data_IF_947364420598
#
_entry.id   IF_947364420598
#
_cell.length_a   1.000
_cell.length_b   1.000
_cell.length_c   1.000
_cell.angle_alpha   90.00
_cell.angle_beta   90.00
_cell.angle_gamma   90.00
#
_symmetry.space_group_name_H-M   'P 1'
#
loop_
_entity.id
_entity.type
_entity.pdbx_description
1 polymer ?
#
# COMPACT_ATOMS: atom_id res chain seq x y z
N UNK A 1 -4.75 25.88 12.07
CA UNK A 1 -3.71 25.26 11.06
C UNK A 1 -2.44 26.02 11.49
N UNK A 2 -1.36 25.08 11.68
CA UNK A 2 -0.69 25.46 11.92
C UNK A 2 0.38 26.63 10.83
N UNK A 3 0.85 28.40 11.25
CA UNK A 3 0.82 29.06 10.87
C UNK A 3 2.17 29.22 9.24
N UNK A 4 2.96 28.00 9.31
CA UNK A 4 4.11 27.67 8.44
C UNK A 4 4.26 26.71 7.79
N UNK A 5 2.96 26.25 7.00
CA UNK A 5 2.89 25.03 6.15
C UNK A 5 3.79 25.70 4.44
N UNK A 6 4.64 25.45 3.86
CA UNK A 6 4.85 25.66 2.38
C UNK A 6 3.28 26.11 1.98
N UNK A 7 3.72 27.30 0.80
CA UNK A 7 2.68 28.14 0.50
C UNK A 7 1.51 26.44 -1.01
N UNK A 8 2.71 25.88 -1.63
CA UNK A 8 2.33 24.84 -2.08
C UNK A 8 1.86 23.81 -1.58
N UNK A 9 2.86 23.12 -0.34
CA UNK A 9 2.09 22.40 0.56
C UNK A 9 0.57 22.39 1.04
N UNK A 10 0.21 23.91 1.49
CA UNK A 10 -1.12 24.38 1.56
C UNK A 10 -1.81 24.23 0.63
N UNK A 11 -2.10 24.67 -0.88
CA UNK A 11 -2.57 24.06 -2.21
C UNK A 11 -2.79 22.94 -2.14
N UNK A 12 -1.90 21.97 -2.22
CA UNK A 12 -2.23 20.41 -2.30
C UNK A 12 -2.87 19.33 -1.37
N UNK A 13 -2.97 20.51 0.21
CA UNK A 13 -3.78 19.79 1.27
C UNK A 13 -5.41 20.40 0.88
N UNK A 14 -5.24 21.57 0.58
CA UNK A 14 -6.40 21.90 0.15
C UNK A 14 -7.31 21.28 -0.95
N UNK A 15 -6.09 20.26 -1.86
CA UNK A 15 -6.64 19.92 -3.28
C UNK A 15 -7.17 18.09 -2.74
N UNK A 16 -6.42 17.87 -2.13
CA UNK A 16 -6.13 16.34 -1.38
C UNK A 16 -7.61 16.08 -0.15
N UNK A 17 -8.03 17.17 0.44
CA UNK A 17 -9.23 17.11 1.35
C UNK A 17 -10.59 17.54 0.04
N UNK A 18 -10.56 18.67 -0.86
CA UNK A 18 -11.90 18.29 -1.95
C UNK A 18 -11.82 16.79 -2.64
N UNK A 19 -10.37 16.03 -3.09
CA UNK A 19 -11.16 14.69 -3.48
C UNK A 19 -11.42 14.05 -2.48
N UNK A 20 -10.91 14.03 -1.25
CA UNK A 20 -11.56 12.98 -0.02
C UNK A 20 -12.73 13.39 0.32
N UNK A 21 -13.58 14.76 0.25
CA UNK A 21 -14.81 14.96 -0.12
C UNK A 21 -15.79 14.49 -0.83
N UNK A 22 -15.32 14.42 -2.20
CA UNK A 22 -15.69 13.80 -3.18
C UNK A 22 -15.84 11.89 -2.63
N UNK A 23 -14.69 10.99 -2.59
CA UNK A 23 -14.56 9.92 -2.09
C UNK A 23 -15.69 9.39 -0.65
N UNK A 24 -15.85 10.43 0.45
CA UNK A 24 -16.43 9.67 1.31
C UNK A 24 -17.86 10.41 0.92
N UNK A 25 -18.26 11.07 0.10
CA UNK A 25 -19.99 10.98 -0.32
C UNK A 25 -20.02 9.81 -1.39
N UNK A 26 -19.13 9.37 -1.96
CA UNK A 26 -19.57 8.23 -2.89
C UNK A 26 -19.74 6.79 -2.19
N UNK A 27 -18.54 7.05 -0.99
CA UNK A 27 -18.99 6.38 0.21
C UNK A 27 -19.69 5.79 0.90
N UNK A 28 -20.74 6.67 0.91
CA UNK A 28 -22.21 6.35 1.41
C UNK A 28 -23.29 5.32 0.63
N UNK A 29 -22.78 5.04 -0.17
CA UNK A 29 -23.54 4.59 -1.70
C UNK A 29 -23.14 4.19 -2.47
N UNK A 30 -21.72 3.22 -2.15
CA UNK A 30 -20.65 2.32 -3.44
C UNK A 30 -21.50 1.17 -4.28
N UNK A 31 -22.38 0.90 -3.97
CA UNK A 31 -23.35 0.07 -4.70
C UNK A 31 -23.90 1.16 -6.35
N UNK A 32 -24.18 2.00 -6.04
CA UNK A 32 -24.74 3.67 -7.18
C UNK A 32 -23.21 3.63 -7.79
N UNK A 33 -22.13 3.33 -7.52
CA UNK A 33 -20.76 4.18 -8.34
C UNK A 33 -20.84 3.67 -9.29
N UNK A 34 -20.62 4.06 -10.61
CA UNK A 34 -20.24 3.63 -11.78
C UNK A 34 -18.23 2.87 -11.93
N UNK A 35 -18.27 1.53 -12.05
CA UNK A 35 -16.98 0.80 -11.90
C UNK A 35 -16.92 0.60 -13.04
N UNK A 36 -15.80 0.84 -13.52
CA UNK A 36 -15.30 0.77 -15.43
C UNK A 36 -13.84 0.04 -15.01
N UNK A 37 -14.34 -0.94 -16.20
CA UNK A 37 -12.44 -1.82 -15.93
C UNK A 37 -11.40 -1.38 -17.36
N UNK A 38 -9.93 -0.54 -16.37
CA UNK A 38 -9.19 -0.01 -17.60
C UNK A 38 -8.61 -1.44 -17.84
N UNK A 39 -8.44 -2.30 -17.12
CA UNK A 39 -7.36 -3.87 -17.78
C UNK A 39 -8.13 -4.95 -16.52
N UNK A 40 -7.75 -5.96 -16.84
CA UNK A 40 -8.38 -7.71 -15.96
C UNK A 40 -7.97 -6.76 -14.01
N UNK A 41 -8.25 -6.84 -13.61
CA UNK A 41 -8.17 -6.51 -11.83
C UNK A 41 -7.76 -5.33 -12.04
N UNK A 42 -7.86 -4.07 -12.58
CA UNK A 42 -7.23 -2.57 -12.74
C UNK A 42 -8.92 -2.14 -12.88
N UNK A 43 -9.46 -1.49 -11.66
CA UNK A 43 -10.84 -0.75 -11.78
C UNK A 43 -10.66 1.30 -12.03
N UNK A 44 -11.41 1.94 -12.64
CA UNK A 44 -11.75 3.16 -12.44
C UNK A 44 -12.72 3.15 -12.16
N UNK A 45 -13.27 4.16 -11.09
CA UNK A 45 -14.85 4.78 -10.97
C UNK A 45 -14.71 6.07 -11.33
N UNK A 46 -16.20 6.55 -11.88
CA UNK A 46 -16.65 8.16 -11.74
C UNK A 46 -15.58 8.45 -10.73
N UNK A 47 -15.55 8.41 -9.42
CA UNK A 47 -15.01 8.83 -8.21
C UNK A 47 -13.94 9.06 -8.77
N UNK A 48 -12.67 8.55 -8.78
CA UNK A 48 -11.49 8.63 -9.33
C UNK A 48 -11.50 9.96 -10.24
N UNK A 49 -12.05 10.05 -11.15
CA UNK A 49 -12.23 10.77 -12.55
C UNK A 49 -12.41 12.04 -11.86
N UNK A 50 -13.64 12.20 -11.14
CA UNK A 50 -14.09 13.00 -10.28
C UNK A 50 -12.73 14.31 -9.41
N UNK A 51 -12.33 13.24 -8.55
CA UNK A 51 -11.34 13.59 -8.00
C UNK A 51 -10.08 14.00 -8.60
N UNK A 52 -9.81 12.85 -9.47
CA UNK A 52 -8.59 14.43 -10.17
C UNK A 52 -8.88 15.14 -10.60
N UNK A 53 -10.55 15.01 -11.91
CA UNK A 53 -10.39 16.85 -12.08
C UNK A 53 -10.55 17.87 -10.74
N UNK A 54 -11.21 17.74 -9.68
CA UNK A 54 -10.86 18.48 -8.77
C UNK A 54 -9.68 18.95 -8.10
N UNK A 55 -8.87 18.22 -8.30
CA UNK A 55 -7.29 18.85 -7.82
C UNK A 55 -6.73 19.16 -8.75
N UNK A 56 -6.73 18.64 -9.98
CA UNK A 56 -6.13 19.34 -11.22
C UNK A 56 -6.34 20.81 -10.79
N UNK A 57 -7.97 20.92 -10.73
CA UNK A 57 -8.57 22.55 -11.17
C UNK A 57 -8.26 23.29 -9.92
N UNK A 58 -7.98 23.16 -8.76
CA UNK A 58 -7.58 23.30 -7.59
C UNK A 58 -6.17 23.63 -7.36
N UNK A 59 -5.25 22.74 -8.28
CA UNK A 59 -3.89 22.73 -8.73
C UNK A 59 -3.01 23.84 -9.26
N UNK A 60 -4.00 23.89 -10.49
CA UNK A 60 -4.01 24.65 -11.51
C UNK A 60 -4.71 26.02 -11.71
N UNK A 61 -5.20 26.14 -10.84
CA UNK A 61 -5.84 27.80 -10.17
C UNK A 61 -4.84 28.40 -10.11
N UNK A 62 -4.58 27.87 -8.98
CA UNK A 62 -3.21 28.18 -7.92
C UNK A 62 -1.77 28.20 -8.79
N UNK A 63 -1.78 27.71 -9.66
CA UNK A 63 -0.61 27.76 -10.23
C UNK A 63 -0.19 27.31 -11.62
N UNK A 64 -0.98 28.05 -12.15
CA UNK A 64 -1.06 27.44 -14.08
C UNK A 64 0.50 27.58 -14.74
N UNK A 65 1.37 27.65 -14.43
CA UNK A 65 2.61 27.43 -15.05
C UNK A 65 3.35 26.05 -14.72
N UNK A 66 2.56 24.91 -14.01
CA UNK A 66 2.57 24.06 -13.49
C UNK A 66 2.50 23.15 -14.35
N UNK A 67 3.04 21.84 -14.66
CA UNK A 67 2.66 20.33 -15.39
C UNK A 67 2.20 19.66 -14.28
N UNK A 68 1.08 18.50 -15.14
CA UNK A 68 0.49 17.72 -14.13
C UNK A 68 1.09 16.42 -14.39
N UNK A 69 1.32 15.28 -13.93
CA UNK A 69 1.33 14.03 -14.50
C UNK A 69 0.30 12.81 -12.98
N UNK A 70 -1.03 12.91 -13.46
CA UNK A 70 -1.76 11.82 -12.86
C UNK A 70 -2.08 10.53 -13.66
N UNK A 71 -2.72 9.83 -12.41
CA UNK A 71 -2.88 8.56 -12.99
C UNK A 71 -3.77 8.50 -14.27
N UNK A 72 -4.81 8.58 -14.19
CA UNK A 72 -5.77 8.35 -15.21
C UNK A 72 -6.14 9.37 -16.41
N UNK A 73 -6.06 10.50 -16.52
CA UNK A 73 -4.95 11.46 -17.33
C UNK A 73 -3.40 11.51 -18.02
N UNK A 74 -2.80 11.00 -17.30
CA UNK A 74 -1.17 10.93 -17.63
C UNK A 74 -0.95 12.41 -17.82
N UNK A 75 -0.34 12.96 -19.17
CA UNK A 75 0.43 14.69 -18.77
C UNK A 75 -0.40 15.27 -19.77
N UNK A 76 -1.75 14.71 -19.85
CA UNK A 76 -2.76 15.58 -20.64
C UNK A 76 -2.95 17.06 -20.00
N UNK A 77 -2.40 17.35 -18.99
CA UNK A 77 -3.09 19.19 -18.06
C UNK A 77 -1.58 19.45 -17.80
N UNK A 78 -1.51 20.95 -17.88
CA UNK A 78 -0.98 21.72 -17.16
C UNK A 78 0.26 21.65 -17.93
N UNK A 79 1.36 22.44 -17.96
CA UNK A 79 2.42 23.07 -18.96
C UNK A 79 3.34 21.93 -19.07
N UNK A 80 3.12 21.65 -20.34
CA UNK A 80 4.14 20.26 -20.38
C UNK A 80 5.80 20.64 -20.52
N UNK A 81 6.35 21.67 -20.44
CA UNK A 81 7.76 21.66 -20.05
C UNK A 81 8.30 21.97 -19.17
N UNK A 82 7.73 21.94 -18.18
CA UNK A 82 7.55 22.41 -16.45
C UNK A 82 8.23 21.55 -16.01
N UNK A 83 9.22 22.65 -14.99
CA UNK A 83 10.51 22.21 -14.30
C UNK A 83 9.17 21.70 -12.88
N UNK A 84 8.26 22.53 -12.34
CA UNK A 84 7.34 22.04 -11.73
C UNK A 84 6.52 21.02 -12.20
N UNK A 85 6.15 19.86 -11.51
CA UNK A 85 5.43 19.04 -11.70
C UNK A 85 4.26 18.38 -10.71
N UNK A 86 2.97 18.32 -10.71
CA UNK A 86 2.40 17.66 -9.82
C UNK A 86 2.26 15.87 -10.10
N UNK A 87 2.25 15.37 -9.57
CA UNK A 87 2.04 14.01 -9.84
C UNK A 87 0.45 13.23 -8.63
N UNK A 88 -0.33 12.80 -9.28
CA UNK A 88 -1.32 12.84 -8.35
C UNK A 88 -1.38 10.80 -8.55
N UNK A 89 -1.89 10.83 -7.91
CA UNK A 89 -3.25 9.48 -7.62
C UNK A 89 -4.61 10.20 -6.87
N UNK A 90 -5.76 10.54 -7.69
CA UNK A 90 -6.99 10.68 -7.28
C UNK A 90 -7.80 9.88 -5.87
N UNK A 91 -7.51 8.47 -6.00
CA UNK A 91 -7.64 7.14 -5.18
C UNK A 91 -6.83 6.24 -5.16
N UNK A 92 -5.93 5.65 -4.63
CA UNK A 92 -4.96 4.66 -4.00
C UNK A 92 -5.74 3.74 -3.22
N UNK A 93 -6.09 2.45 -3.93
CA UNK A 93 -6.73 1.67 -3.22
C UNK A 93 -7.80 1.27 -3.72
N UNK A 94 -8.12 2.13 -5.07
CA UNK A 94 -9.49 1.95 -6.43
C UNK A 94 -10.52 0.28 -5.84
N UNK A 95 -9.81 -0.49 -6.00
CA UNK A 95 -10.42 -2.09 -5.01
C UNK A 95 -10.89 -1.53 -3.80
N UNK A 96 -10.49 -1.79 -3.04
CA UNK A 96 -10.78 -1.70 -1.81
C UNK A 96 -11.77 -0.49 -1.64
N UNK A 97 -12.05 0.42 -2.23
CA UNK A 97 -13.12 1.55 -2.11
C UNK A 97 -14.43 0.97 -2.82
N UNK A 98 -14.41 -0.12 -3.97
CA UNK A 98 -15.46 -0.23 -4.72
C UNK A 98 -15.91 -1.41 -3.88
N UNK A 99 -14.98 -2.31 -2.80
CA UNK A 99 -15.46 -3.59 -1.95
C UNK A 99 -15.66 -2.99 -0.78
N UNK A 100 -15.76 -1.35 -0.67
CA UNK A 100 -16.27 -1.02 0.86
C UNK A 100 -14.73 -1.31 2.01
N UNK A 101 -14.11 -2.43 1.53
CA UNK A 101 -12.72 -2.18 2.13
C UNK A 101 -11.66 -0.99 2.78
N UNK A 102 -11.72 -0.28 3.91
CA UNK A 102 -11.64 1.09 4.41
C UNK A 102 -9.98 1.11 4.73
N UNK A 103 -9.39 1.36 3.34
CA UNK A 103 -7.86 1.47 3.03
C UNK A 103 -7.38 1.99 1.92
N UNK A 104 -7.73 3.23 1.86
CA UNK A 104 -7.46 3.77 0.57
C UNK A 104 -7.13 5.37 0.54
N UNK A 105 -6.31 6.03 -0.07
CA UNK A 105 -5.78 7.39 -0.03
C UNK A 105 -6.36 8.22 -1.12
N UNK A 106 -6.02 9.84 -0.57
CA UNK A 106 -5.57 10.53 -1.96
C UNK A 106 -3.89 10.58 -1.81
N UNK A 107 -3.10 10.68 -3.11
CA UNK A 107 -1.69 10.67 -2.91
C UNK A 107 -1.24 12.42 -4.09
N UNK A 108 -0.79 13.38 -3.40
CA UNK A 108 -0.27 13.99 -4.07
C UNK A 108 1.18 14.58 -3.98
N UNK A 109 1.99 14.59 -4.81
CA UNK A 109 3.38 15.20 -4.69
C UNK A 109 3.74 16.39 -5.73
N UNK A 110 4.70 16.93 -5.38
CA UNK A 110 5.27 17.83 -5.92
C UNK A 110 6.58 17.98 -6.30
N UNK A 111 7.12 17.56 -7.34
CA UNK A 111 8.39 17.39 -8.36
C UNK A 111 8.71 18.74 -8.75
N UNK A 112 10.09 19.67 -8.17
CA UNK A 112 10.66 20.43 -8.57
C UNK A 112 12.18 19.76 -9.58
N UNK A 113 12.27 19.96 -11.20
CA UNK A 113 13.53 19.21 -11.55
C UNK A 113 14.21 18.02 -10.90
N UNK A 114 12.76 17.61 -10.93
CA UNK A 114 12.87 15.48 -11.11
C UNK A 114 13.05 15.23 -9.86
N UNK A 115 12.98 16.00 -8.17
CA UNK A 115 13.19 16.13 -6.93
C UNK A 115 11.80 16.23 -6.57
N UNK A 116 11.53 15.47 -5.70
CA UNK A 116 10.20 15.60 -5.00
C UNK A 116 10.55 16.48 -3.69
N UNK A 117 9.58 17.56 -3.83
CA UNK A 117 9.91 18.42 -2.46
C UNK A 117 8.84 19.06 -1.91
N UNK A 118 7.22 18.40 -2.03
CA UNK A 118 6.10 18.58 -1.67
C UNK A 118 5.46 17.03 -1.75
N UNK A 119 4.92 16.83 -0.87
CA UNK A 119 3.99 15.87 -0.29
C UNK A 119 2.86 15.77 0.46
N UNK A 120 1.94 15.26 0.02
CA UNK A 120 0.70 14.56 0.46
C UNK A 120 -0.16 13.68 0.77
N UNK A 121 -0.37 12.45 2.02
CA UNK A 121 -1.05 11.45 1.76
C UNK A 121 -2.25 11.94 2.41
N UNK A 122 -3.71 11.70 1.69
CA UNK A 122 -4.61 12.00 2.73
C UNK A 122 -5.70 10.40 2.92
N UNK A 123 -5.57 10.24 4.07
CA UNK A 123 -6.71 8.75 4.39
C UNK A 123 -8.11 9.72 4.53
N UNK A 124 -8.77 9.39 3.92
CA UNK A 124 -10.32 10.50 3.92
C UNK A 124 -11.09 9.45 5.20
N UNK A 125 -10.64 8.05 5.49
CA UNK A 125 -11.63 7.39 6.32
C UNK A 125 -11.39 7.78 7.74
N UNK A 126 -9.64 8.06 8.08
CA UNK A 126 -9.66 8.58 9.50
C UNK A 126 -9.07 9.90 9.19
N UNK A 127 -9.34 10.69 8.53
CA UNK A 127 -9.44 12.28 8.18
C UNK A 127 -7.63 12.63 8.41
N UNK A 128 -6.67 11.68 8.53
CA UNK A 128 -5.84 11.83 8.87
C UNK A 128 -5.00 12.41 7.65
N UNK A 129 -4.11 13.73 7.43
CA UNK A 129 -2.91 13.91 6.63
C UNK A 129 -2.47 13.83 6.56
N UNK A 130 -1.10 12.75 6.01
CA UNK A 130 0.04 12.78 5.97
C UNK A 130 0.53 13.37 5.04
N UNK A 131 1.94 14.71 5.61
CA UNK A 131 2.43 15.58 4.75
C UNK A 131 4.31 15.82 5.25
N UNK A 132 4.30 15.78 4.29
CA UNK A 132 5.76 16.80 4.22
C UNK A 132 6.38 18.11 3.55
N UNK A 133 7.60 18.98 3.90
CA UNK A 133 8.25 19.61 2.94
C UNK A 133 9.58 19.38 2.84
N UNK A 134 10.56 18.97 1.95
CA UNK A 134 11.68 18.13 2.19
C UNK A 134 12.28 19.54 2.85
N UNK A 135 13.34 19.00 4.22
CA UNK A 135 14.11 19.46 4.90
C UNK A 135 12.99 19.71 6.15
N UNK A 136 12.06 19.62 5.78
CA UNK A 136 11.16 20.39 7.12
C UNK A 136 10.92 19.26 7.93
N UNK A 137 10.88 17.73 7.80
CA UNK A 137 10.29 16.63 8.46
C UNK A 137 8.96 16.90 7.99
N UNK A 138 8.08 14.77 8.14
CA UNK A 138 6.88 14.43 7.93
C UNK A 138 6.23 14.81 8.80
N UNK A 139 5.00 14.86 8.65
CA UNK A 139 3.96 14.90 10.01
C UNK A 139 2.56 14.37 9.36
N UNK A 140 2.24 13.81 10.60
CA UNK A 140 0.51 13.65 10.62
C UNK A 140 -0.53 14.15 11.28
N UNK A 141 -1.90 15.13 10.84
CA UNK A 141 -2.43 16.08 11.33
C UNK A 141 -1.54 17.26 12.21
N UNK A 142 -0.54 17.89 11.82
CA UNK A 142 -0.07 18.83 12.37
C UNK A 142 1.56 18.19 13.53
N UNK A 143 1.25 16.54 13.42
CA UNK A 143 2.23 16.22 14.81
C UNK A 143 3.65 15.54 13.75
N UNK A 144 4.40 15.87 14.17
CA UNK A 144 6.22 15.08 13.32
C UNK A 144 5.82 13.57 13.97
N UNK A 145 6.06 12.71 12.67
CA UNK A 145 6.39 11.17 12.71
C UNK A 145 7.81 11.04 12.20
N UNK A 146 7.89 9.56 12.27
CA UNK A 146 9.48 8.82 12.91
C UNK A 146 8.38 7.25 12.20
N UNK A 147 9.85 6.91 11.25
CA UNK A 147 9.84 5.38 11.22
C UNK A 147 9.73 5.04 12.41
N UNK A 148 9.93 3.59 12.59
CA UNK A 148 9.72 2.83 13.85
C UNK A 148 10.94 2.83 13.92
N UNK A 149 11.35 2.10 15.21
CA UNK A 149 12.48 1.68 16.11
C UNK A 149 13.31 0.27 16.28
N UNK A 150 12.26 -0.17 15.52
CA UNK A 150 12.78 -1.43 15.36
C UNK A 150 14.14 -1.63 14.98
N UNK A 151 14.99 -2.90 15.20
CA UNK A 151 15.90 -3.21 14.47
C UNK A 151 16.37 -4.29 14.40
N UNK A 152 15.06 -5.11 13.93
CA UNK A 152 15.55 -6.97 13.97
C UNK A 152 13.96 -7.09 13.21
N UNK A 153 14.17 -8.02 11.95
CA UNK A 153 13.24 -7.98 11.01
C UNK A 153 11.84 -8.83 11.74
N UNK A 154 12.60 -9.72 12.81
CA UNK A 154 11.95 -10.84 13.31
C UNK A 154 10.61 -10.50 14.39
N UNK A 155 10.59 -8.97 14.64
CA UNK A 155 10.10 -8.30 15.15
C UNK A 155 8.89 -7.23 14.55
N UNK A 156 9.14 -7.17 13.42
CA UNK A 156 8.87 -6.08 12.45
C UNK A 156 7.38 -6.46 12.09
N UNK A 157 6.62 -5.39 11.47
CA UNK A 157 5.08 -6.22 10.55
C UNK A 157 5.94 -5.40 9.25
N UNK A 158 5.50 -5.77 7.81
CA UNK A 158 5.85 -5.59 6.54
C UNK A 158 4.61 -5.22 5.91
N UNK A 159 4.55 -4.03 5.51
CA UNK A 159 3.64 -4.35 4.33
C UNK A 159 4.15 -4.36 3.10
N UNK A 160 3.23 -5.29 2.27
CA UNK A 160 3.55 -5.11 0.62
C UNK A 160 2.11 -5.30 0.24
N UNK A 161 2.30 -5.42 -1.41
CA UNK A 161 1.31 -5.03 -2.34
C UNK A 161 1.43 -6.66 -3.31
N UNK A 162 0.22 -7.24 -3.87
CA UNK A 162 0.61 -8.59 -4.54
C UNK A 162 0.41 -8.17 -5.90
N UNK A 163 1.17 -8.62 -6.94
CA UNK A 163 0.94 -8.54 -8.21
C UNK A 163 -0.02 -9.92 -8.70
N UNK A 164 -1.28 -8.73 -8.89
CA UNK A 164 -2.78 -9.96 -9.92
C UNK A 164 -2.67 -9.19 -10.90
N UNK A 165 -1.85 -8.40 -12.07
CA UNK A 165 -2.21 -7.98 -13.14
C UNK A 165 -1.78 -9.02 -14.02
N UNK A 166 -2.56 -8.81 -15.45
CA UNK A 166 -1.94 -10.03 -16.31
C UNK A 166 -0.51 -10.10 -16.52
N UNK A 167 0.20 -10.83 -17.21
CA UNK A 167 1.12 -11.10 -17.03
C UNK A 167 2.02 -11.26 -15.97
N UNK A 168 1.67 -10.42 -15.00
CA UNK A 168 2.57 -10.69 -13.50
C UNK A 168 3.33 -12.19 -13.02
N UNK A 169 4.73 -11.88 -12.21
CA UNK A 169 5.42 -13.32 -12.52
C UNK A 169 4.74 -13.64 -10.49
N UNK A 170 4.09 -14.23 -10.82
CA UNK A 170 3.17 -14.38 -9.33
C UNK A 170 4.47 -15.52 -8.54
N UNK A 171 4.52 -16.54 -9.34
CA UNK A 171 5.41 -17.85 -8.89
C UNK A 171 7.36 -16.75 -7.90
N UNK A 172 7.46 -16.12 -8.90
CA UNK A 172 8.57 -15.51 -8.32
C UNK A 172 8.57 -14.61 -6.64
N UNK A 173 6.76 -13.75 -7.05
CA UNK A 173 6.51 -12.97 -6.10
C UNK A 173 6.52 -13.63 -4.45
N UNK A 174 5.74 -15.08 -4.94
CA UNK A 174 5.86 -15.70 -3.98
C UNK A 174 6.54 -16.55 -3.29
N UNK A 175 7.97 -16.58 -3.93
CA UNK A 175 8.81 -16.83 -3.00
C UNK A 175 9.49 -15.76 -1.98
N UNK A 176 9.89 -14.69 -2.99
CA UNK A 176 10.17 -13.27 -2.40
C UNK A 176 9.03 -13.13 -0.89
N UNK A 177 8.06 -13.17 -1.28
CA UNK A 177 7.07 -13.17 0.26
C UNK A 177 7.08 -14.33 0.88
N UNK A 178 7.35 -15.48 1.02
CA UNK A 178 7.67 -16.49 1.71
C UNK A 178 8.94 -16.31 2.36
N UNK A 179 10.07 -15.61 1.88
CA UNK A 179 11.28 -15.48 2.44
C UNK A 179 11.21 -14.41 3.48
N UNK A 180 10.49 -13.21 2.95
CA UNK A 180 10.14 -12.29 4.04
C UNK A 180 9.48 -12.58 4.97
N UNK A 181 8.40 -13.45 4.47
CA UNK A 181 7.25 -13.68 5.83
C UNK A 181 7.89 -14.36 6.96
N UNK A 182 9.43 -15.57 6.06
CA UNK A 182 9.56 -16.34 7.53
C UNK A 182 10.39 -15.52 8.28
N UNK A 183 11.09 -13.84 8.17
CA UNK A 183 12.30 -13.38 9.04
C UNK A 183 11.29 -12.07 9.51
N UNK A 184 9.99 -12.25 9.35
CA UNK A 184 9.50 -10.58 10.57
C UNK A 184 8.23 -11.51 11.11
N UNK A 185 7.87 -10.35 12.11
CA UNK A 185 6.57 -11.14 13.06
C UNK A 185 5.24 -10.66 12.47
N UNK A 186 5.07 -10.68 11.13
CA UNK A 186 4.14 -10.73 10.19
C UNK A 186 4.35 -9.66 8.68
N UNK A 187 3.21 -10.04 8.17
CA UNK A 187 2.99 -9.25 7.13
C UNK A 187 1.52 -8.83 6.92
N UNK A 188 1.56 -7.37 5.76
CA UNK A 188 0.08 -6.85 5.81
C UNK A 188 -0.05 -6.35 4.48
N UNK A 189 -1.06 -7.07 3.70
CA UNK A 189 -1.45 -6.43 2.32
C UNK A 189 -2.63 -5.83 2.65
N UNK A 190 -2.56 -4.43 2.97
CA UNK A 190 -3.81 -3.63 2.85
C UNK A 190 -4.49 -2.99 1.57
N UNK A 191 -3.34 -2.79 0.76
CA UNK A 191 -3.85 -2.70 -0.86
C UNK A 191 -4.07 -1.42 -1.25
N UNK A 192 -3.44 -0.28 -0.44
CA UNK A 192 -3.14 0.65 -0.95
C UNK A 192 -1.70 1.55 -0.83
N UNK A 193 -0.89 1.81 -1.73
CA UNK A 193 0.94 1.87 -1.73
C UNK A 193 0.89 3.15 -0.99
N UNK A 194 0.66 4.00 -1.49
CA UNK A 194 0.70 5.43 -0.97
C UNK A 194 0.66 5.29 0.31
N UNK A 195 -0.69 5.01 0.74
CA UNK A 195 -1.08 4.84 2.27
C UNK A 195 -0.09 3.67 3.40
N UNK A 196 0.28 2.66 2.73
CA UNK A 196 1.42 1.82 3.13
C UNK A 196 2.95 2.78 3.47
N UNK A 197 3.06 3.02 2.37
CA UNK A 197 4.50 4.24 2.46
C UNK A 197 4.33 5.15 3.68
N UNK A 198 2.71 5.93 3.70
CA UNK A 198 2.78 6.95 4.69
C UNK A 198 2.63 6.06 6.20
N UNK A 199 2.24 4.95 6.56
CA UNK A 199 2.31 4.21 7.91
C UNK A 199 3.54 3.82 8.06
N UNK A 200 4.58 3.79 7.38
CA UNK A 200 5.58 3.04 7.26
C UNK A 200 6.56 4.55 8.03
N UNK A 201 6.25 5.72 7.15
CA UNK A 201 7.05 6.78 7.40
C UNK A 201 6.45 7.62 9.10
N UNK A 202 5.33 6.73 9.75
CA UNK A 202 4.77 6.86 11.22
C UNK A 202 5.01 5.81 11.66
N UNK A 203 5.66 4.81 11.41
CA UNK A 203 5.82 3.48 12.18
C UNK A 203 4.84 2.57 12.67
N UNK A 204 4.05 2.81 11.88
CA UNK A 204 2.49 1.49 12.25
C UNK A 204 3.37 0.50 11.71
N UNK A 205 3.94 0.63 10.57
CA UNK A 205 4.24 -0.35 9.89
C UNK A 205 6.02 -0.46 9.72
N UNK A 206 6.76 -1.70 9.68
CA UNK A 206 8.08 -0.72 10.07
C UNK A 206 9.22 -0.88 8.82
N UNK A 207 8.27 -1.39 7.82
CA UNK A 207 8.84 -1.48 6.76
C UNK A 207 7.61 -1.84 5.14
N UNK A 208 8.78 -1.73 3.87
CA UNK A 208 7.25 -1.85 2.95
C UNK A 208 8.66 -2.51 1.68
N UNK A 209 7.19 -3.52 0.99
CA UNK A 209 8.12 -3.88 -0.23
C UNK A 209 6.86 -4.25 -1.38
N UNK A 210 7.37 -3.58 -2.60
CA UNK A 210 6.48 -4.02 -3.79
C UNK A 210 6.89 -3.77 -4.98
N UNK A 211 6.16 -4.78 -6.23
CA UNK A 211 6.58 -4.67 -7.79
C UNK A 211 5.77 -4.14 -8.29
N UNK A 212 6.07 -3.37 -9.61
CA UNK A 212 4.55 -2.90 -10.46
C UNK A 212 4.42 -1.85 -9.79
N UNK A 213 5.00 -0.64 -9.15
CA UNK A 213 3.94 0.41 -8.90
C UNK A 213 4.56 1.58 -10.13
N UNK A 214 3.60 2.72 -10.05
CA UNK A 214 3.47 3.86 -10.81
C UNK A 214 4.41 4.88 -10.10
N UNK A 215 4.56 5.94 -10.77
CA UNK A 215 5.24 6.86 -10.05
C UNK A 215 4.13 7.49 -8.74
N UNK A 216 3.01 7.68 -9.46
CA UNK A 216 2.24 8.50 -8.60
C UNK A 216 1.51 7.46 -7.15
N UNK A 217 1.98 6.35 -7.20
CA UNK A 217 1.91 5.30 -5.83
C UNK A 217 2.89 5.88 -4.57
N UNK A 218 4.08 6.11 -5.09
CA UNK A 218 5.26 5.90 -4.57
C UNK A 218 5.73 7.69 -4.33
N UNK A 219 5.76 8.60 -5.08
CA UNK A 219 5.83 10.07 -5.11
C UNK A 219 6.07 10.70 -3.97
N UNK A 220 4.49 10.67 -3.52
CA UNK A 220 4.25 11.23 -2.03
C UNK A 220 5.18 10.87 -0.95
N UNK A 221 4.60 9.47 -0.95
CA UNK A 221 5.40 8.19 0.04
C UNK A 221 7.12 8.44 0.52
N UNK A 222 7.35 8.50 -0.98
CA UNK A 222 9.15 8.33 -0.64
C UNK A 222 9.55 10.39 0.01
N UNK A 223 8.87 11.21 -0.22
CA UNK A 223 9.35 12.20 0.60
C UNK A 223 9.00 12.14 2.22
N UNK A 224 7.64 11.42 2.40
CA UNK A 224 7.41 10.88 3.66
C UNK A 224 8.19 10.25 4.70
N UNK A 225 8.62 9.06 4.01
CA UNK A 225 9.68 8.20 4.34
C UNK A 225 11.60 9.36 4.86
N UNK A 226 11.71 9.66 3.78
CA UNK A 226 13.02 9.70 3.72
C UNK A 226 13.04 11.27 4.61
N UNK A 227 11.66 12.35 4.76
CA UNK A 227 11.65 13.23 5.88
C UNK A 227 11.05 12.89 7.59
N UNK A 228 10.76 11.50 7.45
CA UNK A 228 10.54 10.85 8.79
C UNK A 228 12.12 10.44 9.17
N UNK A 229 12.92 10.12 8.66
CA UNK A 229 14.21 9.48 8.59
C UNK A 229 14.24 8.05 8.17
N UNK A 230 13.62 7.23 7.29
CA UNK A 230 13.97 6.54 6.87
C UNK A 230 14.44 6.48 5.18
N UNK A 231 14.40 5.44 4.65
CA UNK A 231 15.27 5.01 3.76
C UNK A 231 14.26 4.36 2.66
N UNK A 232 14.08 4.86 1.53
CA UNK A 232 13.32 3.90 0.60
C UNK A 232 14.68 3.97 -0.90
N UNK A 233 13.86 3.01 -1.15
CA UNK A 233 15.03 2.55 -2.95
C UNK A 233 14.25 1.33 -3.12
N UNK A 234 14.86 0.85 -4.29
CA UNK A 234 14.52 -0.10 -5.23
C UNK A 234 14.90 -1.85 -4.56
N UNK A 235 14.77 -2.91 -4.97
CA UNK A 235 15.28 -3.96 -4.36
C UNK A 235 16.94 -4.04 -4.00
N UNK A 236 17.13 -3.84 -5.08
CA UNK A 236 18.89 -3.71 -4.89
C UNK A 236 19.50 -2.75 -4.02
N UNK A 237 18.52 -1.34 -3.65
CA UNK A 237 18.58 -0.36 -2.73
C UNK A 237 19.49 0.92 -3.21
N UNK A 238 19.17 1.19 -4.53
CA UNK A 238 19.47 2.27 -5.46
C UNK A 238 18.17 2.71 -5.59
N UNK A 239 18.07 4.30 -5.91
CA UNK A 239 17.24 5.55 -5.84
C UNK A 239 16.35 5.83 -6.84
N UNK A 240 16.62 5.35 -7.74
CA UNK A 240 15.84 4.54 -9.15
C UNK A 240 14.27 3.84 -8.95
N UNK A 241 13.71 3.92 -7.76
CA UNK A 241 12.65 3.08 -7.60
C UNK A 241 11.25 3.53 -8.42
N UNK A 242 11.23 4.63 -8.58
CA UNK A 242 10.21 5.62 -9.63
C UNK A 242 10.19 5.50 -10.67
N UNK A 243 11.34 4.90 -10.92
CA UNK A 243 11.24 4.56 -13.16
C UNK A 243 11.43 3.30 -12.93
N UNK A 244 11.56 2.36 -12.40
CA UNK A 244 12.20 1.07 -12.23
C UNK A 244 10.27 0.01 -11.92
N UNK A 245 9.61 0.91 -10.68
CA UNK A 245 8.54 0.05 -10.60
C UNK A 245 8.76 -1.08 -9.58
N UNK A 246 9.62 -1.12 -8.65
CA UNK A 246 10.34 -1.91 -7.96
C UNK A 246 10.60 -1.02 -6.74
N UNK A 247 10.09 -1.26 -5.59
CA UNK A 247 10.07 -0.31 -4.48
C UNK A 247 10.18 -0.55 -2.97
N UNK A 248 11.23 -1.04 -2.32
CA UNK A 248 10.90 -0.91 -1.09
C UNK A 248 11.41 0.06 -0.12
N UNK A 249 10.78 -0.08 1.58
CA UNK A 249 11.37 1.28 2.61
C UNK A 249 10.93 0.99 3.93
N UNK A 250 12.11 1.09 4.71
CA UNK A 250 11.98 1.08 6.13
C UNK A 250 12.77 2.21 6.83
N UNK A 251 12.83 1.73 8.23
CA UNK A 251 13.83 2.19 8.68
C UNK A 251 14.97 2.01 8.31
N UNK A 252 16.32 2.66 8.81
CA UNK A 252 18.30 2.46 8.13
C UNK A 252 18.24 0.78 8.47
N UNK A 253 17.58 0.89 9.69
CA UNK A 253 18.42 -0.96 9.84
C UNK A 253 17.21 -2.02 9.20
N UNK A 254 15.83 -2.15 9.17
CA UNK A 254 15.03 -2.82 8.41
C UNK A 254 15.49 -2.73 6.95
N UNK A 255 15.94 -1.87 6.31
CA UNK A 255 16.15 -1.40 5.21
C UNK A 255 17.59 -2.27 4.47
N UNK A 256 18.36 -2.40 5.51
CA UNK A 256 19.74 -2.82 5.08
C UNK A 256 19.11 -4.58 5.37
N UNK A 257 18.55 -4.89 6.15
CA UNK A 257 17.83 -6.24 6.22
C UNK A 257 16.93 -6.71 4.86
N UNK A 258 15.95 -5.79 4.14
CA UNK A 258 15.43 -5.99 3.38
C UNK A 258 16.12 -6.26 2.03
N UNK A 259 16.98 -5.00 1.96
CA UNK A 259 18.07 -5.32 0.60
C UNK A 259 18.50 -6.80 0.25
N UNK A 260 19.29 -7.17 1.56
CA UNK A 260 19.79 -8.52 1.45
C UNK A 260 19.05 -9.87 1.12
N UNK A 261 17.32 -9.35 1.64
CA UNK A 261 16.59 -10.38 1.25
C UNK A 261 15.99 -10.28 0.01
N UNK A 262 15.75 -8.82 -0.74
CA UNK A 262 15.16 -8.73 -2.01
C UNK A 262 15.95 -8.03 -3.09
N UNK A 263 16.99 -7.70 -3.03
CA UNK A 263 18.47 -7.67 -4.22
C UNK A 263 18.01 -9.01 -5.06
N UNK A 264 18.09 -10.17 -4.87
CA UNK A 264 17.92 -11.49 -5.76
C UNK A 264 17.14 -11.30 -6.65
N UNK A 265 16.00 -10.59 -6.03
CA UNK A 265 14.81 -10.82 -7.03
C UNK A 265 14.20 -10.04 -8.10
N UNK A 266 15.34 -8.53 -7.81
CA UNK A 266 15.36 -7.40 -8.69
C UNK A 266 15.18 -7.83 -9.89
N UNK A 267 14.55 -7.25 -10.90
CA UNK A 267 14.62 -7.32 -12.70
C UNK A 267 16.31 -7.07 -12.99
N UNK A 268 16.52 -6.17 -11.84
CA UNK A 268 17.70 -5.24 -12.48
C UNK A 268 19.25 -6.00 -11.59
N UNK A 269 19.02 -7.33 -10.67
CA UNK A 269 20.03 -7.42 -10.08
C UNK A 269 20.77 -8.15 -11.07
N UNK A 270 22.29 -8.40 -11.26
CA UNK A 270 23.09 -8.77 -12.20
C UNK A 270 23.34 -10.37 -12.07
N UNK A 271 23.59 -10.53 -13.70
CA UNK A 271 23.19 -11.65 -13.91
C UNK A 271 23.43 -13.06 -13.14
N UNK A 272 24.41 -12.96 -12.14
CA UNK A 272 24.97 -13.85 -10.89
C UNK A 272 23.99 -14.44 -10.17
N UNK A 273 23.65 -13.26 -9.50
CA UNK A 273 22.55 -13.34 -8.51
C UNK A 273 21.05 -14.00 -8.45
N UNK A 274 20.65 -13.69 -9.99
CA UNK A 274 19.63 -14.29 -10.58
C UNK A 274 19.90 -15.93 -11.20
N UNK A 275 21.10 -16.40 -11.54
CA UNK A 275 21.30 -17.59 -11.74
C UNK A 275 21.02 -18.55 -10.34
N UNK A 276 21.74 -17.85 -9.42
CA UNK A 276 21.51 -18.15 -7.75
C UNK A 276 19.88 -18.56 -7.36
N UNK A 277 18.97 -17.62 -7.43
CA UNK A 277 17.52 -17.90 -6.86
C UNK A 277 16.76 -18.84 -8.29
N UNK A 278 17.25 -18.69 -9.59
CA UNK A 278 16.59 -19.54 -10.50
C UNK A 278 16.93 -21.12 -10.07
N UNK A 279 18.39 -21.23 -9.67
CA UNK A 279 18.84 -22.83 -9.16
C UNK A 279 18.05 -23.10 -8.12
N UNK A 280 18.33 -22.02 -6.78
CA UNK A 280 17.16 -22.34 -5.34
C UNK A 280 15.73 -22.78 -5.60
N UNK A 281 15.15 -22.13 -6.49
CA UNK A 281 13.68 -22.33 -6.71
C UNK A 281 14.05 -24.00 -7.67
N UNK A 282 14.71 -24.28 -8.52
CA UNK A 282 14.61 -25.43 -8.99
C UNK A 282 14.51 -26.32 -8.09
N UNK A 283 16.02 -26.36 -7.27
CA UNK A 283 16.47 -27.33 -5.64
C UNK A 283 15.37 -26.87 -5.22
N UNK A 284 14.04 -26.24 -5.06
CA UNK A 284 13.34 -26.90 -4.08
C UNK A 284 12.38 -27.50 -4.44
N UNK A 285 12.11 -27.13 -5.86
CA UNK A 285 10.81 -28.09 -6.70
C UNK A 285 11.62 -29.60 -7.09
N UNK A 286 12.86 -29.87 -6.93
CA UNK A 286 13.36 -30.97 -6.52
C UNK A 286 13.53 -31.72 -6.05
N UNK A 287 12.90 -31.64 -4.58
CA UNK A 287 12.61 -32.46 -3.58
C UNK A 287 12.17 -33.19 -3.83
N UNK A 288 12.11 -34.56 -3.81
CA UNK A 288 10.06 -35.13 -3.63
C UNK A 288 9.96 -35.45 -2.38
N UNK A 289 8.48 -35.20 -2.43
CA UNK A 289 7.55 -35.79 -1.12
C UNK A 289 8.21 -37.36 -0.77
N UNK A 290 9.07 -37.43 0.31
CA UNK A 290 9.38 -38.68 0.72
C UNK A 290 7.93 -39.47 1.23
N UNK A 291 7.23 -39.83 0.70
CA UNK A 291 6.65 -40.58 1.17
C UNK A 291 6.81 -42.53 1.15
N UNK A 292 6.99 -42.98 1.87
CA UNK A 292 7.37 -44.50 2.21
C UNK A 292 6.98 -45.09 3.61
N UNK A 293 5.57 -45.43 3.44
CA UNK A 293 5.34 -46.69 4.30
C UNK A 293 4.14 -47.20 3.29
N UNK A 294 4.60 -49.27 2.97
CA UNK A 294 3.77 -49.96 2.23
C UNK A 294 2.57 -50.12 3.20
N UNK A 295 1.58 -50.73 2.08
CA UNK A 295 0.71 -51.23 2.35
C UNK A 295 0.41 -52.55 2.74
N UNK A 296 -0.36 -52.91 4.07
CA UNK A 296 -0.67 -54.15 4.74
C UNK A 296 -1.52 -54.80 4.51
N UNK A 297 -1.98 -55.93 4.03
CA UNK A 297 -3.16 -56.60 3.74
C UNK A 297 -4.62 -56.87 4.72
N UNK A 298 -5.75 -56.73 4.10
CA UNK A 298 -6.68 -56.55 4.89
C UNK A 298 -7.68 -58.05 5.10
N UNK A 299 -8.07 -57.73 6.40
CA UNK A 299 -9.11 -58.54 6.82
C UNK A 299 -9.76 -58.07 7.27
N UNK A 300 -11.39 -58.49 7.29
CA UNK A 300 -12.73 -57.68 7.13
C UNK A 300 -12.94 -57.02 8.90
N UNK A 301 -12.75 -55.93 8.90
CA UNK A 301 -14.06 -54.93 9.88
C UNK A 301 -15.11 -54.86 9.89
N UNK A 302 -15.80 -55.24 10.97
CA UNK A 302 -17.47 -55.32 11.16
C UNK A 302 -17.90 -53.83 10.89
N UNK A 303 -19.44 -53.28 10.89
CA UNK A 303 -19.64 -52.36 10.26
C UNK A 303 -20.08 -51.58 11.26
N UNK A 304 -19.32 -49.60 10.79
CA UNK A 304 -19.49 -48.20 11.26
C UNK A 304 -21.00 -48.16 11.35
N UNK A 305 -21.21 -47.48 12.35
CA UNK A 305 -22.12 -46.89 12.84
C UNK A 305 -22.72 -45.51 12.00
N UNK A 306 -23.55 -44.96 11.47
CA UNK A 306 -23.84 -44.24 11.01
C UNK A 306 -23.96 -42.28 11.46
N UNK A 307 -23.31 -41.67 10.66
CA UNK A 307 -22.78 -39.88 10.88
C UNK A 307 -23.77 -39.15 11.74
N UNK A 308 -23.99 -38.38 12.33
CA UNK A 308 -25.13 -37.29 12.91
C UNK A 308 -25.47 -36.14 12.12
N UNK A 309 -26.65 -36.22 11.82
CA UNK A 309 -27.09 -34.74 11.18
C UNK A 309 -26.97 -33.63 12.18
N UNK A 310 -26.38 -32.35 11.68
CA UNK A 310 -26.50 -31.58 12.77
C UNK A 310 -27.43 -31.00 12.09
N UNK A 311 -28.61 -30.57 13.08
CA UNK A 311 -30.10 -29.98 12.86
C UNK A 311 -29.23 -28.33 13.64
N UNK A 312 -29.71 -27.65 12.61
CA UNK A 312 -29.55 -26.43 13.03
C UNK A 312 -30.42 -25.39 13.92
N UNK A 313 -29.93 -25.24 14.86
CA UNK A 313 -30.71 -24.54 16.49
C UNK A 313 -30.90 -23.44 16.23
N UNK A 314 -32.27 -22.68 16.19
CA UNK A 314 -32.38 -21.41 16.14
C UNK A 314 -32.52 -21.07 17.58
N UNK A 315 -31.16 -19.65 17.13
CA UNK A 315 -30.92 -18.89 19.20
C UNK A 315 -31.93 -18.35 19.30
N UNK A 316 -32.49 -18.85 20.64
CA UNK A 316 -33.68 -17.72 21.39
C UNK A 316 -32.78 -16.62 21.78
N UNK A 317 -33.10 -15.26 21.72
CA UNK A 317 -33.00 -14.00 22.17
C UNK A 317 -32.92 -13.93 23.67
N UNK A 318 -32.02 -13.99 24.52
CA UNK A 318 -31.63 -13.47 25.96
C UNK A 318 -32.99 -12.81 26.32
N UNK A 319 -33.08 -12.43 27.48
CA UNK A 319 -33.81 -12.14 28.66
C UNK A 319 -33.22 -10.64 28.59
N UNK A 320 -34.35 -9.41 29.23
CA UNK A 320 -33.79 -8.34 29.40
C UNK A 320 -33.01 -7.79 30.62
N UNK A 321 -32.09 -7.21 30.98
CA UNK A 321 -31.43 -7.30 31.70
C UNK A 321 -32.22 -6.57 33.34
N UNK A 322 -31.80 -7.39 34.70
CA UNK A 322 -32.17 -6.81 35.87
C UNK A 322 -31.96 -5.68 36.72
N UNK A 323 -32.86 -5.00 37.07
CA UNK A 323 -32.91 -3.07 37.49
C UNK A 323 -32.28 -3.34 38.25
N UNK A 324 -31.65 -4.50 39.06
CA UNK A 324 -30.44 -4.09 40.01
C UNK A 324 -29.40 -4.52 40.15
N UNK A 325 -28.71 -4.19 38.79
CA UNK A 325 -27.42 -4.43 38.75
C UNK A 325 -26.37 -2.82 39.39
N UNK A 326 -25.35 -3.27 40.04
CA UNK A 326 -24.85 -1.99 40.54
C UNK A 326 -23.61 -1.42 39.71
N UNK A 327 -23.73 -1.71 38.06
CA UNK A 327 -22.91 -1.25 36.97
C UNK A 327 -23.93 -0.87 36.18
N UNK A 328 -24.78 -0.16 36.45
CA UNK A 328 -25.41 0.67 35.25
C UNK A 328 -24.91 1.78 34.82
N UNK A 329 -24.32 2.44 33.49
CA UNK A 329 -23.22 3.33 33.09
C UNK A 329 -24.50 4.78 33.22
N UNK A 330 -23.91 5.68 33.31
CA UNK A 330 -24.30 6.77 33.49
C UNK A 330 -24.57 7.54 31.88
#
# INVERSE_FOLDING_TARGET
MSSNLHPMLNVAVKAARAAGALINRAALDVEAVRVSLKQTNDFVTEVDQAAEAAIIDILLTAYPGHGILAEESGSEHGAKDSELVWIIDPLDGTTNFIHGFPFYCVSIALSVRGKIEQAVVYDPIRNDIYSASKGRGAYVNDRRIRVGKRTRLQDCLISTGFPYRPGDKLKPYLNMLGEVMSQCAGVRRPGAAALDLAHVAAGLTDGFFEAGLQPWDVAAGSLLITEAGGLIGNFTGEADFIEHGECMAGNPRIYGQLVATLDKYSKFAVAGDKALVRQAVLDKNAQPAKAGAKPQEEEPSTPTPAKPTLKARRIQASPAPDENSPYAPL
#
